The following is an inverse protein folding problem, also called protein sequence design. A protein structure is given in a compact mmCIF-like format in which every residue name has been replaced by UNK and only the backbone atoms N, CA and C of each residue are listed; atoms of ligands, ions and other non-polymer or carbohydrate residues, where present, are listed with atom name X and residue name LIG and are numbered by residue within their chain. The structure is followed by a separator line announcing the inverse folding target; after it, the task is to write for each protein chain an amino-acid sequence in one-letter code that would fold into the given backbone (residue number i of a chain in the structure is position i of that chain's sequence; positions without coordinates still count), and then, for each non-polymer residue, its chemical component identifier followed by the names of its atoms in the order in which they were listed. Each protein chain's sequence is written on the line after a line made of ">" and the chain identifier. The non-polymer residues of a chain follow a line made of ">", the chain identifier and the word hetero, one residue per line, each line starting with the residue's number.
data_IF_781242118657
#
_entry.id   IF_781242118657
#
_cell.length_a   1.000
_cell.length_b   1.000
_cell.length_c   1.000
_cell.angle_alpha   90.00
_cell.angle_beta   90.00
_cell.angle_gamma   90.00
#
_symmetry.space_group_name_H-M   'P 1'
#
loop_
_entity.id
_entity.type
_entity.pdbx_description
1 polymer ?
#
# COMPACT_ATOMS: atom_id res chain seq x y z
N UNK A 1 36.05 -7.73 -0.66
CA UNK A 1 34.68 -6.52 -0.54
C UNK A 1 35.53 -5.67 -0.14
N UNK A 2 35.53 -3.79 -0.48
CA UNK A 2 35.91 -3.23 0.49
C UNK A 2 35.42 -3.20 1.89
N UNK A 3 36.06 -2.63 3.16
CA UNK A 3 35.60 -2.40 4.27
C UNK A 3 34.37 -1.54 4.00
N UNK A 4 34.08 -0.50 3.01
CA UNK A 4 32.89 0.39 3.49
C UNK A 4 31.70 -0.22 3.14
N UNK A 5 31.23 -1.80 2.72
CA UNK A 5 30.04 -2.10 2.75
C UNK A 5 29.69 -3.04 3.99
N UNK A 6 28.36 -2.20 4.53
CA UNK A 6 27.89 -3.28 5.48
C UNK A 6 27.40 -4.88 5.62
N UNK A 7 28.64 -5.29 6.30
CA UNK A 7 28.39 -6.89 6.62
C UNK A 7 26.95 -7.35 7.31
N UNK A 8 26.02 -7.36 6.54
CA UNK A 8 25.05 -7.46 6.88
C UNK A 8 25.02 -9.42 8.61
N UNK A 9 25.97 -9.38 8.16
CA UNK A 9 26.21 -10.73 9.07
C UNK A 9 26.22 -10.47 11.11
N UNK A 10 26.40 -9.17 10.83
CA UNK A 10 26.50 -8.91 12.84
C UNK A 10 25.31 -7.54 12.53
N UNK A 11 24.35 -7.09 11.94
CA UNK A 11 23.52 -6.08 12.00
C UNK A 11 22.19 -6.56 11.66
N UNK A 12 22.00 -7.51 10.63
CA UNK A 12 20.28 -8.11 10.38
C UNK A 12 19.96 -8.56 11.40
N UNK A 13 20.33 -9.67 11.61
CA UNK A 13 20.29 -10.86 12.38
C UNK A 13 19.96 -10.61 13.95
N UNK A 14 20.90 -9.50 14.37
CA UNK A 14 20.53 -9.00 15.54
C UNK A 14 19.33 -8.15 15.88
N UNK A 15 19.32 -7.06 14.82
CA UNK A 15 18.35 -6.32 14.74
C UNK A 15 16.68 -7.04 15.06
N UNK A 16 16.62 -8.32 14.07
CA UNK A 16 15.34 -8.95 13.64
C UNK A 16 15.40 -9.74 14.92
N UNK A 17 16.55 -10.47 15.57
CA UNK A 17 16.34 -11.12 17.01
C UNK A 17 15.67 -10.48 18.04
N UNK A 18 16.26 -8.52 17.89
CA UNK A 18 16.18 -7.86 19.07
C UNK A 18 14.59 -7.90 19.03
N UNK A 19 13.99 -7.53 17.91
CA UNK A 19 12.58 -7.16 17.66
C UNK A 19 11.82 -7.84 17.83
N UNK A 20 12.35 -9.51 17.40
CA UNK A 20 10.91 -10.56 17.73
C UNK A 20 11.30 -10.35 19.67
N UNK A 21 12.85 -10.25 20.33
CA UNK A 21 12.25 -10.28 21.73
C UNK A 21 11.77 -9.34 22.39
N UNK A 22 11.78 -8.20 21.77
CA UNK A 22 10.51 -6.84 22.40
C UNK A 22 9.24 -8.06 21.70
N UNK A 23 8.93 -8.28 20.70
CA UNK A 23 7.31 -8.22 19.93
C UNK A 23 7.03 -9.61 21.40
N UNK A 24 7.78 -10.62 21.27
CA UNK A 24 7.28 -12.04 22.52
C UNK A 24 7.34 -11.11 24.01
N UNK A 25 8.09 -10.77 24.35
CA UNK A 25 7.90 -9.36 25.75
C UNK A 25 6.56 -8.61 25.74
N UNK A 26 6.28 -8.01 24.52
CA UNK A 26 5.20 -7.28 24.45
C UNK A 26 4.02 -8.10 24.63
N UNK A 27 3.68 -9.04 23.33
CA UNK A 27 2.59 -9.82 23.55
C UNK A 27 2.35 -10.36 24.54
N UNK A 28 2.95 -10.93 25.32
CA UNK A 28 2.82 -11.89 27.06
C UNK A 28 2.35 -10.35 27.89
N UNK A 29 2.68 -9.15 27.47
CA UNK A 29 1.76 -8.66 28.81
C UNK A 29 0.58 -7.88 27.71
N UNK A 30 0.40 -7.65 26.92
CA UNK A 30 -0.62 -7.02 26.37
C UNK A 30 -1.57 -7.79 25.90
N UNK A 31 -1.26 -8.92 25.40
CA UNK A 31 -2.46 -10.47 25.05
C UNK A 31 -2.60 -11.33 25.81
N UNK A 32 -3.60 -11.05 26.62
CA UNK A 32 -3.92 -11.94 27.76
C UNK A 32 -5.46 -12.66 27.13
N UNK A 33 -5.48 -14.68 26.85
CA UNK A 33 -6.93 -14.88 26.03
C UNK A 33 -7.67 -14.79 26.98
N UNK A 34 -8.18 -13.80 27.20
CA UNK A 34 -9.56 -13.79 28.10
C UNK A 34 -10.89 -13.50 27.41
N UNK A 35 -11.39 -14.84 26.61
CA UNK A 35 -12.82 -15.69 26.41
C UNK A 35 -12.87 -15.10 24.85
N UNK A 36 -12.96 -15.76 23.80
CA UNK A 36 -13.19 -15.97 22.55
C UNK A 36 -14.73 -14.94 21.92
N UNK A 37 -14.74 -13.84 21.67
CA UNK A 37 -15.61 -12.94 21.44
C UNK A 37 -15.96 -13.30 20.05
N UNK A 38 -17.20 -13.63 19.52
CA UNK A 38 -17.65 -14.14 17.83
C UNK A 38 -17.19 -13.14 17.17
N UNK A 39 -15.91 -13.97 16.23
CA UNK A 39 -15.45 -12.97 15.51
C UNK A 39 -17.00 -12.20 14.69
N UNK A 40 -16.79 -10.93 13.89
CA UNK A 40 -17.36 -10.80 12.78
C UNK A 40 -16.83 -10.73 11.52
N UNK A 41 -15.26 -11.23 11.28
CA UNK A 41 -14.66 -11.43 10.27
C UNK A 41 -14.70 -12.95 10.28
N UNK A 42 -14.85 -13.42 9.43
CA UNK A 42 -14.86 -15.14 8.71
C UNK A 42 -13.14 -15.51 8.21
N UNK A 43 -12.52 -16.51 8.52
CA UNK A 43 -11.73 -16.89 8.64
C UNK A 43 -11.02 -17.15 6.69
N UNK A 44 -11.92 -17.43 5.83
CA UNK A 44 -11.80 -17.27 4.44
C UNK A 44 -11.66 -15.92 4.40
N UNK A 45 -12.12 -14.54 4.83
CA UNK A 45 -11.77 -13.53 3.99
C UNK A 45 -10.86 -12.71 4.98
N UNK A 46 -10.27 -13.55 5.91
CA UNK A 46 -8.74 -13.26 6.34
C UNK A 46 -7.72 -13.61 5.20
N UNK A 47 -8.08 -15.02 5.28
CA UNK A 47 -7.70 -15.58 4.25
C UNK A 47 -6.88 -14.61 2.90
N UNK A 48 -8.05 -14.71 2.29
CA UNK A 48 -8.00 -13.74 1.49
C UNK A 48 -7.05 -12.22 1.09
N UNK A 49 -7.12 -11.61 2.11
CA UNK A 49 -6.56 -10.86 2.63
C UNK A 49 -5.02 -10.65 2.82
N UNK A 50 -4.53 -12.21 3.46
CA UNK A 50 -3.62 -12.35 3.66
C UNK A 50 -2.26 -12.69 2.50
N UNK A 51 -3.58 -13.72 1.99
CA UNK A 51 -2.91 -14.05 0.52
C UNK A 51 -2.38 -12.94 -0.64
N UNK A 52 -3.42 -11.99 -0.72
CA UNK A 52 -3.01 -10.33 -1.16
C UNK A 52 -1.93 -9.67 -0.80
N UNK A 53 -1.68 -9.62 0.23
CA UNK A 53 -0.31 -9.15 0.78
C UNK A 53 0.57 -9.45 0.58
N UNK A 54 1.10 -11.22 1.43
CA UNK A 54 1.81 -11.70 1.08
C UNK A 54 2.23 -12.73 -0.81
N UNK A 55 1.30 -13.13 -1.59
CA UNK A 55 1.47 -13.18 -2.60
C UNK A 55 1.42 -12.19 -3.59
N UNK A 56 0.29 -11.20 -3.50
CA UNK A 56 -0.33 -10.51 -4.30
C UNK A 56 0.95 -9.44 -4.34
N UNK A 57 1.24 -8.54 -3.30
CA UNK A 57 2.29 -7.89 -3.47
C UNK A 57 4.03 -8.18 -3.40
N UNK A 58 4.05 -8.89 -3.01
CA UNK A 58 5.09 -9.91 -3.06
C UNK A 58 5.42 -10.22 -4.52
N UNK A 59 4.53 -10.55 -5.28
CA UNK A 59 4.91 -11.26 -6.66
C UNK A 59 4.93 -9.59 -7.38
N UNK A 60 3.84 -9.07 -7.45
CA UNK A 60 3.58 -7.94 -8.26
C UNK A 60 5.02 -6.79 -8.15
N UNK A 61 6.02 -6.95 -7.43
CA UNK A 61 6.83 -5.84 -7.12
C UNK A 61 7.92 -6.63 -7.74
N UNK A 62 7.82 -7.71 -8.35
CA UNK A 62 8.90 -8.84 -8.94
C UNK A 62 9.32 -8.35 -10.35
N UNK A 63 8.63 -7.28 -11.15
CA UNK A 63 9.26 -6.97 -12.39
C UNK A 63 10.52 -6.35 -12.73
N UNK A 64 10.99 -6.37 -11.79
CA UNK A 64 12.85 -5.68 -11.47
C UNK A 64 13.69 -7.32 -12.17
N UNK A 65 14.17 -7.37 -13.68
CA UNK A 65 14.81 -8.37 -13.81
C UNK A 65 16.09 -8.70 -13.14
N UNK A 66 16.51 -7.98 -12.19
CA UNK A 66 17.65 -8.34 -10.68
C UNK A 66 17.46 -8.27 -9.73
N UNK A 67 16.06 -7.88 -9.46
CA UNK A 67 15.92 -7.33 -7.75
C UNK A 67 14.75 -8.78 -7.63
N UNK A 68 14.33 -9.80 -8.73
CA UNK A 68 13.26 -10.25 -7.81
C UNK A 68 13.01 -11.03 -6.61
N UNK A 69 14.64 -11.68 -5.79
CA UNK A 69 14.87 -11.91 -4.71
C UNK A 69 14.74 -11.37 -3.29
N UNK A 70 15.02 -10.08 -3.92
CA UNK A 70 14.99 -8.96 -2.90
C UNK A 70 13.54 -8.42 -2.70
N UNK A 71 12.41 -8.38 -3.96
CA UNK A 71 11.64 -7.93 -3.85
C UNK A 71 10.58 -9.17 -3.33
N UNK A 72 10.78 -10.00 -3.41
CA UNK A 72 10.12 -10.92 -3.04
C UNK A 72 10.20 -11.17 -0.98
N UNK A 73 11.38 -11.92 -1.29
CA UNK A 73 11.79 -11.58 0.43
C UNK A 73 11.55 -10.92 1.33
N UNK A 74 12.28 -9.37 0.64
CA UNK A 74 12.39 -8.47 1.38
C UNK A 74 11.23 -8.21 1.78
N UNK A 75 10.04 -8.30 1.28
CA UNK A 75 8.16 -7.75 1.38
C UNK A 75 7.94 -9.02 2.20
N UNK A 76 8.16 -10.17 2.17
CA UNK A 76 7.86 -11.05 3.09
C UNK A 76 8.14 -10.87 4.39
N UNK A 77 9.75 -10.36 4.75
CA UNK A 77 10.47 -10.13 5.95
C UNK A 77 9.70 -9.07 6.25
N UNK A 78 9.48 -7.49 5.93
CA UNK A 78 8.71 -6.91 6.15
C UNK A 78 7.30 -6.75 6.74
N UNK A 79 6.64 -7.82 5.88
CA UNK A 79 5.00 -8.23 5.93
C UNK A 79 5.18 -8.71 7.58
N UNK A 80 5.93 -10.13 7.97
CA UNK A 80 5.45 -10.63 9.16
C UNK A 80 5.95 -9.68 10.06
N UNK A 81 7.38 -8.90 10.31
CA UNK A 81 7.82 -7.97 11.10
C UNK A 81 6.49 -7.07 11.54
N UNK A 82 5.98 -6.56 10.64
CA UNK A 82 5.24 -5.36 10.02
C UNK A 82 3.50 -5.96 10.81
N UNK A 83 3.19 -6.45 10.34
CA UNK A 83 1.87 -7.41 11.54
C UNK A 83 2.10 -7.68 12.58
N UNK A 84 2.80 -8.17 13.42
CA UNK A 84 3.29 -7.86 14.87
C UNK A 84 3.60 -6.78 15.24
N UNK A 85 4.13 -5.94 14.50
CA UNK A 85 4.09 -4.64 15.17
C UNK A 85 2.72 -3.86 14.97
N UNK A 86 2.04 -3.70 14.27
CA UNK A 86 1.05 -3.19 14.01
C UNK A 86 -0.47 -3.62 15.26
N UNK A 87 -0.14 -4.95 15.34
CA UNK A 87 -1.15 -5.42 16.36
C UNK A 87 -0.70 -5.26 18.20
N UNK A 88 1.07 -5.03 18.18
CA UNK A 88 1.51 -4.17 19.02
C UNK A 88 1.15 -3.21 19.78
N UNK A 89 1.69 -2.22 18.30
CA UNK A 89 0.62 -0.60 18.43
C UNK A 89 -0.52 -0.67 18.55
N UNK A 90 -1.01 -1.31 18.40
CA UNK A 90 -3.01 -1.60 18.12
C UNK A 90 -3.16 -1.75 19.67
N UNK A 91 -2.55 -2.92 20.24
CA UNK A 91 -2.40 -3.79 21.63
C UNK A 91 -2.19 -2.30 22.55
N UNK A 92 -1.29 -1.71 22.63
CA UNK A 92 -0.58 -0.52 23.47
C UNK A 92 -1.76 0.43 23.30
N UNK A 93 -2.68 0.67 22.53
CA UNK A 93 -3.05 2.01 22.23
C UNK A 93 -4.31 1.44 23.04
N UNK A 94 -5.05 0.59 23.05
CA UNK A 94 -6.49 -0.10 23.63
C UNK A 94 -6.23 0.12 25.29
N UNK A 95 -5.07 -0.52 25.16
CA UNK A 95 -4.32 -0.64 26.51
C UNK A 95 -4.40 0.73 27.67
N UNK A 96 -3.77 2.00 26.79
CA UNK A 96 -3.57 3.11 27.06
C UNK A 96 -5.01 4.07 27.53
N UNK A 97 -5.94 3.45 26.36
CA UNK A 97 -7.41 4.52 25.96
C UNK A 97 -8.34 3.50 26.76
N UNK A 98 -7.80 2.60 27.66
CA UNK A 98 -9.03 1.54 28.61
C UNK A 98 -9.86 1.12 27.53
N UNK A 99 -9.66 0.96 26.08
CA UNK A 99 -10.69 0.90 25.19
C UNK A 99 -11.07 -0.97 25.48
N UNK A 100 -12.38 -1.45 24.72
CA UNK A 100 -12.91 -2.82 24.31
C UNK A 100 -11.87 -3.42 23.51
N UNK A 101 -11.39 -5.00 24.23
CA UNK A 101 -10.63 -5.24 23.32
C UNK A 101 -11.40 -6.46 22.03
N UNK A 102 -10.82 -6.09 20.99
CA UNK A 102 -11.44 -6.79 19.79
C UNK A 102 -10.61 -8.04 19.59
N UNK A 103 -11.53 -8.62 19.25
CA UNK A 103 -11.08 -10.35 18.67
C UNK A 103 -10.06 -10.39 17.83
N UNK A 104 -9.38 -11.74 18.12
CA UNK A 104 -7.68 -11.87 17.47
C UNK A 104 -8.12 -11.69 16.13
N UNK A 105 -9.07 -12.55 15.58
CA UNK A 105 -8.99 -12.55 13.98
C UNK A 105 -9.63 -11.06 13.46
N UNK A 106 -10.12 -10.75 14.48
CA UNK A 106 -10.24 -8.73 13.66
C UNK A 106 -9.31 -7.98 13.80
N UNK A 107 -8.58 -8.16 14.95
CA UNK A 107 -7.01 -7.42 15.12
C UNK A 107 -5.80 -7.80 14.07
N UNK A 108 -5.49 -9.04 14.02
CA UNK A 108 -4.63 -9.85 12.90
C UNK A 108 -4.93 -9.17 11.84
N UNK A 109 -6.08 -9.28 11.08
CA UNK A 109 -6.80 -8.89 10.11
C UNK A 109 -6.29 -6.99 9.25
N UNK A 110 -7.12 -6.16 10.73
CA UNK A 110 -6.62 -5.54 10.85
C UNK A 110 -5.07 -4.79 10.87
N UNK A 111 -4.34 -5.47 11.13
CA UNK A 111 -3.23 -5.44 10.66
C UNK A 111 -2.27 -6.07 9.66
N UNK A 112 -2.76 -7.09 9.14
CA UNK A 112 -2.41 -7.05 7.55
C UNK A 112 -2.86 -6.15 6.57
N UNK A 113 -3.94 -5.52 6.71
CA UNK A 113 -4.67 -4.37 5.83
C UNK A 113 -3.17 -3.29 6.13
N UNK A 114 -3.51 -3.41 7.67
CA UNK A 114 -2.22 -1.70 7.26
C UNK A 114 -1.27 -2.23 6.63
N UNK A 115 -0.57 -3.20 6.67
CA UNK A 115 0.77 -3.68 6.41
C UNK A 115 0.74 -2.99 4.34
N UNK A 116 -0.73 -3.06 4.15
CA UNK A 116 -0.62 -2.31 2.45
C UNK A 116 -0.11 -1.57 2.38
N UNK A 117 -0.52 -0.26 3.23
CA UNK A 117 0.10 1.05 2.97
C UNK A 117 1.84 0.82 3.16
N UNK A 118 2.52 -0.20 3.81
CA UNK A 118 3.56 -0.07 4.14
C UNK A 118 4.52 -0.90 2.63
N UNK A 119 3.41 -1.72 2.10
CA UNK A 119 3.84 -2.53 0.30
C UNK A 119 3.94 -1.56 -0.55
N UNK A 120 2.72 -0.67 -0.31
CA UNK A 120 3.00 0.28 -1.62
C UNK A 120 3.15 1.24 -1.20
N UNK A 121 4.28 1.76 0.28
CA UNK A 121 5.45 2.47 -0.12
C UNK A 121 6.95 1.63 0.01
N UNK A 122 6.74 0.88 0.16
CA UNK A 122 8.13 0.17 -0.40
C UNK A 122 8.48 0.03 -1.89
N UNK A 123 7.34 -0.56 -2.31
CA UNK A 123 7.14 0.18 -4.34
C UNK A 123 7.71 1.42 -4.88
N UNK A 124 7.73 2.25 -4.11
CA UNK A 124 8.39 3.40 -4.42
C UNK A 124 9.66 3.48 -3.99
N UNK A 125 10.59 3.22 -3.26
CA UNK A 125 12.03 3.07 -2.98
C UNK A 125 12.65 1.79 -3.30
N UNK A 126 11.69 0.36 -3.71
CA UNK A 126 12.28 -0.78 -4.20
C UNK A 126 13.49 -0.53 -5.34
N UNK A 127 14.80 -1.35 -4.81
CA UNK A 127 15.94 -1.40 -5.43
C UNK A 127 16.68 -0.15 -5.09
N UNK A 128 16.42 0.64 -3.56
CA UNK A 128 17.20 1.81 -3.71
C UNK A 128 17.47 1.54 -1.95
N UNK A 129 16.93 0.86 -1.44
CA UNK A 129 16.81 0.77 0.06
C UNK A 129 17.54 -1.33 0.37
N UNK A 130 18.23 -1.42 1.60
CA UNK A 130 18.60 -2.33 2.45
C UNK A 130 17.37 -2.73 3.25
N UNK A 131 17.69 -4.60 3.67
CA UNK A 131 16.83 -4.78 4.71
C UNK A 131 16.71 -3.93 6.10
N UNK A 132 17.86 -3.09 6.29
CA UNK A 132 17.85 -1.98 7.96
C UNK A 132 17.13 -1.44 7.66
N UNK A 133 16.80 -0.22 6.25
CA UNK A 133 16.39 0.34 6.17
C UNK A 133 14.30 0.59 6.11
N UNK A 134 14.51 -1.07 5.27
CA UNK A 134 12.96 -1.47 5.08
C UNK A 134 12.43 -1.74 6.64
N UNK A 135 12.74 -2.13 7.44
CA UNK A 135 12.38 -2.61 8.81
C UNK A 135 12.21 -1.79 9.48
N UNK A 136 13.15 -0.92 9.50
CA UNK A 136 13.03 0.71 10.42
C UNK A 136 11.97 1.70 9.96
N UNK A 137 12.00 2.09 8.49
CA UNK A 137 10.50 2.07 7.12
C UNK A 137 9.32 1.88 7.72
N UNK A 138 9.05 0.44 7.73
CA UNK A 138 7.91 -0.20 8.31
C UNK A 138 7.67 0.11 9.39
N UNK A 139 8.50 -0.16 10.72
CA UNK A 139 7.73 0.48 12.14
C UNK A 139 7.37 1.95 12.36
N UNK A 140 8.41 2.80 11.70
CA UNK A 140 7.92 3.92 11.89
C UNK A 140 6.38 4.13 10.80
N UNK A 141 6.19 3.85 9.41
CA UNK A 141 4.65 3.77 8.97
C UNK A 141 3.72 3.66 9.70
N UNK A 142 3.78 2.29 10.18
CA UNK A 142 3.22 1.77 11.03
C UNK A 142 2.43 2.72 11.82
N UNK A 143 2.93 3.17 12.94
CA UNK A 143 3.35 4.32 13.72
C UNK A 143 2.54 5.13 13.84
N UNK A 144 2.83 5.80 12.28
CA UNK A 144 2.46 6.90 12.19
C UNK A 144 1.34 6.95 11.49
N UNK A 145 0.79 5.63 10.45
CA UNK A 145 -0.39 5.47 9.80
C UNK A 145 -1.23 5.29 10.50
N UNK A 146 -1.33 4.36 12.04
CA UNK A 146 -2.33 4.18 13.14
C UNK A 146 -2.36 5.50 13.71
N UNK A 147 -1.29 6.83 13.76
CA UNK A 147 -1.75 7.85 14.38
C UNK A 147 -2.49 8.72 13.79
N UNK A 148 -2.37 8.90 12.36
CA UNK A 148 -2.98 9.39 11.67
C UNK A 148 -4.51 9.03 11.28
N UNK A 149 -5.01 7.64 11.63
CA UNK A 149 -6.34 6.64 11.83
C UNK A 149 -7.26 7.29 12.96
N UNK A 150 -5.91 7.59 14.28
CA UNK A 150 -6.77 7.57 15.67
C UNK A 150 -7.06 9.17 15.31
N UNK A 151 -6.14 10.34 14.39
CA UNK A 151 -6.37 11.90 14.47
C UNK A 151 -8.28 11.57 14.05
N UNK A 152 -8.12 11.01 12.58
CA UNK A 152 -9.57 10.86 11.77
C UNK A 152 -10.16 10.72 12.31
N UNK A 153 -10.48 9.74 13.38
CA UNK A 153 -11.64 9.30 14.20
C UNK A 153 -11.79 9.71 15.16
N UNK A 154 -11.02 10.15 16.09
CA UNK A 154 -10.96 10.71 17.48
C UNK A 154 -11.73 12.43 16.85
N UNK A 155 -11.01 13.04 16.33
CA UNK A 155 -11.23 14.41 16.02
C UNK A 155 -12.55 14.61 14.95
N UNK A 156 -12.31 13.97 13.84
CA UNK A 156 -13.04 13.92 12.35
C UNK A 156 -14.16 13.22 12.36
N UNK A 157 -14.20 12.07 13.51
CA UNK A 157 -15.37 11.26 13.46
C UNK A 157 -15.90 10.31 12.63
N UNK A 158 -14.57 10.57 11.78
CA UNK A 158 -14.78 9.02 9.93
C UNK A 158 -14.53 8.04 10.65
N UNK A 159 -15.83 7.33 10.12
CA UNK A 159 -15.45 5.56 10.55
C UNK A 159 -13.86 4.98 10.11
N UNK A 160 -13.96 3.74 11.25
CA UNK A 160 -12.55 2.98 11.28
C UNK A 160 -12.38 2.32 9.98
N UNK A 161 -13.60 1.49 9.53
CA UNK A 161 -13.72 1.00 8.21
C UNK A 161 -13.33 1.93 6.99
N UNK A 162 -13.40 3.45 6.81
CA UNK A 162 -12.83 3.96 6.02
C UNK A 162 -12.14 4.73 5.98
N UNK A 163 -11.37 4.90 7.46
CA UNK A 163 -9.36 5.24 7.96
C UNK A 163 -8.87 4.56 7.61
N UNK A 164 -9.21 3.39 7.66
CA UNK A 164 -8.52 1.82 7.18
C UNK A 164 -8.00 1.92 5.96
N UNK A 165 -8.93 2.33 4.74
CA UNK A 165 -8.83 2.37 3.16
C UNK A 165 -8.12 2.94 3.11
N UNK A 166 -7.51 4.00 4.14
CA UNK A 166 -6.32 5.17 3.74
C UNK A 166 -5.66 4.83 3.72
N UNK A 167 -5.10 3.15 3.63
CA UNK A 167 -3.53 2.34 3.17
C UNK A 167 -3.53 3.18 2.10
N UNK A 168 -4.35 2.81 0.65
CA UNK A 168 -3.69 3.68 -0.30
C UNK A 168 -3.10 5.03 -0.25
N UNK A 169 -3.86 5.86 -0.11
CA UNK A 169 -3.59 7.30 -0.02
C UNK A 169 -1.54 7.69 1.00
N UNK A 170 -2.01 7.09 2.26
CA UNK A 170 -0.94 6.69 3.11
C UNK A 170 0.21 6.07 2.70
N UNK A 171 0.35 5.11 1.68
CA UNK A 171 1.12 4.36 1.13
C UNK A 171 1.87 4.81 0.16
N UNK A 172 0.96 5.53 -0.69
CA UNK A 172 1.92 5.79 -1.61
C UNK A 172 2.23 7.25 -1.52
N UNK A 173 1.36 8.33 -0.34
CA UNK A 173 2.28 9.78 -0.49
C UNK A 173 3.67 9.58 0.31
N UNK A 174 3.06 8.56 1.53
CA UNK A 174 4.48 8.30 2.17
C UNK A 174 5.65 7.46 1.71
N UNK A 175 5.43 6.66 0.99
CA UNK A 175 6.52 5.97 -0.07
C UNK A 175 7.10 7.20 -1.11
N UNK A 176 6.59 8.13 -1.35
CA UNK A 176 7.25 8.74 -2.67
C UNK A 176 7.42 9.99 -2.48
N UNK A 177 7.04 10.46 -0.70
CA UNK A 177 8.12 11.15 -0.09
C UNK A 177 9.18 10.73 0.56
N UNK A 178 9.49 9.39 0.97
CA UNK A 178 10.48 8.79 1.22
C UNK A 178 11.42 8.87 0.38
N UNK A 179 10.72 8.26 -0.91
CA UNK A 179 11.94 8.14 -2.20
C UNK A 179 12.19 9.63 -2.63
N UNK A 180 11.78 11.00 -2.84
CA UNK A 180 12.76 11.79 -2.58
C UNK A 180 13.47 12.71 -2.29
N UNK A 181 14.11 11.77 -1.20
CA UNK A 181 15.33 11.83 -0.20
C UNK A 181 16.22 11.17 -0.75
N UNK A 182 16.13 9.89 -1.75
CA UNK A 182 16.92 9.13 -2.45
C UNK A 182 17.60 9.59 -3.77
N UNK A 183 19.12 9.19 -3.99
CA UNK A 183 19.49 10.26 -5.26
C UNK A 183 18.60 9.13 -6.68
N UNK A 184 18.56 9.60 -7.78
CA UNK A 184 18.28 8.89 -9.06
C UNK A 184 18.71 7.94 -9.22
N UNK A 185 18.06 6.91 -9.85
CA UNK A 185 19.82 6.08 -10.48
C UNK A 185 19.42 7.09 -12.02
N UNK A 186 20.86 6.20 -12.66
CA UNK A 186 21.41 6.46 -14.07
C UNK A 186 20.18 6.10 -15.06
N UNK A 187 19.95 7.30 -15.70
CA UNK A 187 18.75 6.89 -16.97
C UNK A 187 18.69 5.80 -18.07
N UNK A 188 20.39 5.30 -18.18
CA UNK A 188 21.06 4.82 -19.41
C UNK A 188 21.34 3.61 -18.35
N UNK A 189 20.73 3.26 -16.82
CA UNK A 189 20.81 2.00 -16.45
C UNK A 189 20.40 1.17 -16.87
N UNK A 190 20.14 0.05 -17.42
CA UNK A 190 19.43 -1.20 -17.86
C UNK A 190 19.07 -2.41 -16.70
N UNK A 191 19.71 -2.16 -15.48
CA UNK A 191 19.27 -2.44 -14.40
C UNK A 191 17.67 -2.60 -14.11
N UNK A 192 16.87 -0.97 -14.15
CA UNK A 192 15.43 -1.29 -14.07
C UNK A 192 14.68 -0.91 -15.32
N UNK A 193 15.48 -2.40 -16.12
CA UNK A 193 14.28 -2.98 -16.92
C UNK A 193 13.75 -4.12 -16.33
N UNK A 194 12.49 -4.43 -17.04
CA UNK A 194 12.24 -6.04 -16.79
C UNK A 194 12.48 -6.89 -18.02
N UNK A 195 12.20 -8.24 -17.63
CA UNK A 195 12.56 -9.29 -18.69
C UNK A 195 11.03 -9.71 -18.81
N UNK A 196 10.67 -10.86 -19.81
CA UNK A 196 9.29 -11.28 -19.86
C UNK A 196 9.32 -12.43 -19.02
N UNK A 197 10.12 -12.93 -18.34
CA UNK A 197 10.22 -13.86 -17.21
C UNK A 197 9.73 -12.98 -15.67
N UNK A 198 10.47 -11.76 -15.51
CA UNK A 198 9.99 -10.94 -14.00
C UNK A 198 8.64 -10.36 -14.63
N UNK A 199 8.36 -10.23 -15.47
CA UNK A 199 6.73 -9.51 -16.34
C UNK A 199 5.66 -10.36 -15.90
N UNK A 200 5.84 -12.02 -16.34
CA UNK A 200 5.57 -12.94 -15.71
C UNK A 200 4.82 -13.23 -14.47
N UNK A 201 6.23 -13.19 -13.70
CA UNK A 201 6.19 -13.23 -11.98
C UNK A 201 4.96 -11.82 -11.13
N UNK A 202 5.40 -10.74 -11.77
CA UNK A 202 4.71 -9.65 -11.64
C UNK A 202 3.36 -10.15 -11.88
N UNK A 203 2.76 -10.24 -12.90
CA UNK A 203 1.71 -10.54 -13.40
C UNK A 203 0.86 -11.77 -13.01
N UNK A 204 1.79 -12.41 -12.20
CA UNK A 204 1.14 -13.67 -11.03
C UNK A 204 0.62 -12.66 -10.15
N UNK A 205 1.37 -11.45 -9.50
CA UNK A 205 1.30 -10.85 -8.39
C UNK A 205 -0.24 -9.69 -8.57
N UNK A 206 -0.47 -9.22 -9.43
CA UNK A 206 -1.26 -8.37 -10.68
C UNK A 206 -2.67 -9.38 -10.20
N UNK A 207 -2.42 -10.62 -10.72
CA UNK A 207 -3.83 -11.70 -10.83
C UNK A 207 -4.09 -11.62 -9.37
N UNK A 208 -3.13 -12.56 -8.41
CA UNK A 208 -3.80 -13.07 -7.16
C UNK A 208 -3.97 -11.33 -6.42
N UNK A 209 -3.80 -9.98 -6.80
CA UNK A 209 -4.50 -8.74 -5.84
C UNK A 209 -6.00 -8.60 -6.52
N UNK A 210 -6.00 -9.23 -7.81
CA UNK A 210 -7.12 -8.50 -8.60
C UNK A 210 -8.42 -9.51 -8.46
N UNK A 211 -7.97 -11.08 -8.20
CA UNK A 211 -9.06 -11.82 -7.73
C UNK A 211 -9.38 -11.60 -6.17
N UNK A 212 -8.43 -11.34 -5.13
CA UNK A 212 -8.85 -11.22 -3.66
C UNK A 212 -9.19 -9.74 -3.53
N UNK A 213 -8.81 -8.79 -4.06
CA UNK A 213 -9.56 -7.10 -3.81
C UNK A 213 -11.03 -7.31 -3.50
N UNK A 214 -12.09 -8.15 -3.82
CA UNK A 214 -13.39 -8.10 -3.49
C UNK A 214 -13.46 -8.43 -1.78
N UNK A 215 -12.66 -9.29 -1.42
CA UNK A 215 -12.57 -9.47 -0.25
C UNK A 215 -11.64 -8.60 0.94
N UNK A 216 -10.68 -8.43 0.02
CA UNK A 216 -9.74 -6.70 1.02
C UNK A 216 -11.09 -5.67 1.31
N UNK A 217 -11.48 -5.14 -0.17
CA UNK A 217 -12.56 -4.02 0.21
C UNK A 217 -13.96 -3.88 0.70
N UNK A 218 -13.79 -5.39 1.72
CA UNK A 218 -15.60 -6.13 2.47
C UNK A 218 -14.95 -6.77 3.16
N UNK A 219 -13.12 -6.54 3.72
CA UNK A 219 -13.71 -7.20 5.02
C UNK A 219 -13.87 -6.63 6.68
N UNK A 220 -13.76 -5.13 6.08
CA UNK A 220 -13.93 -4.39 7.42
C UNK A 220 -15.36 -3.85 7.50
N UNK A 221 -16.33 -3.96 6.60
CA UNK A 221 -17.50 -3.76 5.99
C UNK A 221 -18.45 -4.60 6.72
N UNK A 222 -19.10 -3.80 8.13
CA UNK A 222 -20.26 -4.44 8.98
C UNK A 222 -21.89 -4.95 7.79
N UNK A 223 -22.32 -3.63 7.31
CA UNK A 223 -23.45 -3.69 6.61
C UNK A 223 -23.16 -3.69 5.37
N UNK A 224 -23.62 -4.57 4.53
CA UNK A 224 -23.68 -4.25 2.63
C UNK A 224 -22.40 -5.25 2.42
N UNK A 225 -21.52 -6.07 2.75
CA UNK A 225 -20.67 -6.62 2.50
C UNK A 225 -21.04 -7.04 1.28
N UNK A 226 -21.92 -7.52 0.81
CA UNK A 226 -22.54 -8.38 -0.68
C UNK A 226 -22.23 -7.10 -1.73
N UNK A 227 -22.56 -6.05 -1.29
CA UNK A 227 -22.46 -4.67 -2.17
C UNK A 227 -21.45 -4.47 -2.64
N UNK A 228 -20.15 -4.41 -1.68
CA UNK A 228 -18.69 -3.95 -1.60
C UNK A 228 -18.41 -5.04 -2.66
N UNK A 229 -18.65 -6.49 -2.12
CA UNK A 229 -18.11 -7.70 -3.04
C UNK A 229 -18.26 -7.52 -4.38
N UNK A 230 -19.82 -6.97 -5.03
CA UNK A 230 -20.19 -6.61 -6.40
C UNK A 230 -19.65 -5.56 -6.87
N UNK A 231 -19.40 -4.49 -6.36
CA UNK A 231 -19.07 -3.47 -7.05
C UNK A 231 -17.54 -2.93 -7.10
N UNK A 232 -16.87 -3.81 -6.40
CA UNK A 232 -15.44 -4.03 -6.20
C UNK A 232 -15.07 -4.88 -7.45
N UNK A 233 -16.16 -5.83 -7.67
CA UNK A 233 -15.65 -6.97 -8.91
C UNK A 233 -16.11 -6.19 -10.02
N UNK A 234 -17.03 -5.64 -10.53
CA UNK A 234 -17.67 -4.58 -11.81
C UNK A 234 -16.25 -3.40 -11.63
N UNK A 235 -16.29 -2.40 -10.88
CA UNK A 235 -14.83 -1.93 -11.03
C UNK A 235 -13.54 -2.01 -11.28
N UNK A 236 -13.29 -3.41 -10.39
CA UNK A 236 -12.20 -3.84 -11.28
C UNK A 236 -11.96 -4.82 -12.79
N UNK A 237 -13.44 -5.28 -13.04
CA UNK A 237 -13.88 -6.00 -14.40
C UNK A 237 -13.65 -4.74 -15.48
N UNK A 238 -14.43 -3.54 -15.54
CA UNK A 238 -14.54 -2.40 -16.18
C UNK A 238 -12.66 -1.68 -16.44
N UNK A 239 -12.46 -1.35 -14.62
CA UNK A 239 -10.91 -0.86 -15.00
C UNK A 239 -9.95 -1.75 -16.27
N UNK A 240 -10.36 -3.34 -16.07
CA UNK A 240 -9.39 -4.10 -16.55
C UNK A 240 -9.65 -4.50 -18.03
N UNK A 241 -11.29 -3.87 -18.82
CA UNK A 241 -11.35 -3.98 -19.89
C UNK A 241 -10.90 -2.73 -20.80
N UNK A 242 -10.83 -1.37 -20.17
CA UNK A 242 -10.11 -0.01 -20.18
C UNK A 242 -8.73 -0.11 -20.28
N UNK A 243 -7.81 -0.88 -19.29
CA UNK A 243 -6.75 -0.95 -19.67
C UNK A 243 -5.66 -2.01 -20.93
N UNK A 244 -7.04 -2.85 -20.99
CA UNK A 244 -6.29 -3.34 -22.45
C UNK A 244 -6.31 -2.65 -24.01
N UNK A 245 -7.86 -1.55 -23.78
CA UNK A 245 -8.13 -0.80 -24.98
C UNK A 245 -7.04 0.36 -24.84
N UNK A 246 -7.15 1.03 -23.63
CA UNK A 246 -5.96 2.35 -23.52
C UNK A 246 -4.27 2.27 -23.83
N UNK A 247 -4.16 0.28 -23.42
CA UNK A 247 -2.93 0.43 -24.18
C UNK A 247 -2.15 0.15 -24.96
N UNK A 248 -3.54 -0.22 -26.38
CA UNK A 248 -2.99 -0.28 -27.42
C UNK A 248 -3.20 1.09 -28.43
N UNK A 249 -4.24 1.95 -28.10
CA UNK A 249 -4.72 3.23 -28.21
C UNK A 249 -3.42 3.85 -28.15
N UNK A 250 -2.76 3.97 -26.75
CA UNK A 250 -1.54 4.73 -26.30
C UNK A 250 -0.32 4.01 -26.82
N UNK A 251 -0.56 3.01 -27.62
CA UNK A 251 0.83 2.48 -28.35
C UNK A 251 0.64 2.74 -29.53
N UNK A 252 2.41 2.92 -30.50
CA UNK A 252 2.62 3.25 -31.72
C UNK A 252 2.46 2.59 -33.25
N UNK A 253 2.51 1.03 -32.15
CA UNK A 253 2.51 0.02 -32.80
C UNK A 253 1.20 -1.28 -32.55
N UNK A 254 0.03 -0.44 -31.66
CA UNK A 254 -0.78 -1.17 -31.86
C UNK A 254 -0.81 -2.20 -30.42
N UNK A 255 0.48 -2.39 -29.66
CA UNK A 255 0.70 -3.85 -29.12
C UNK A 255 0.63 -3.67 -27.48
N UNK A 256 0.11 -4.82 -26.97
CA UNK A 256 -0.35 -4.49 -25.57
C UNK A 256 1.37 -4.32 -24.48
N UNK A 257 1.29 -3.66 -24.00
CA UNK A 257 1.63 -3.64 -23.19
C UNK A 257 2.19 -3.88 -21.37
N UNK A 258 2.74 -4.56 -21.16
CA UNK A 258 2.77 -5.02 -19.74
C UNK A 258 2.48 -4.32 -18.66
N UNK A 259 3.26 -3.23 -19.08
CA UNK A 259 3.52 -2.26 -17.88
C UNK A 259 2.36 -1.53 -17.74
N UNK A 260 1.65 -0.93 -18.40
CA UNK A 260 -0.47 -0.79 -18.21
C UNK A 260 -1.00 -1.60 -17.77
N UNK A 261 -0.64 -2.99 -18.45
CA UNK A 261 -2.10 -3.81 -17.83
C UNK A 261 -1.70 -4.12 -16.48
N UNK A 262 -0.29 -4.97 -15.85
CA UNK A 262 -0.25 -4.68 -14.57
C UNK A 262 -0.55 -3.72 -13.68
N UNK A 263 -0.89 -2.38 -13.97
CA UNK A 263 -0.95 -2.00 -12.58
C UNK A 263 -2.50 -0.94 -13.36
N UNK A 264 -2.91 -0.79 -14.51
CA UNK A 264 -4.09 -0.28 -14.56
C UNK A 264 -5.43 -1.39 -14.79
N UNK A 265 -5.53 -2.33 -14.14
CA UNK A 265 -6.25 -3.56 -14.16
C UNK A 265 -6.68 -3.65 -12.70
N UNK A 266 -5.86 -3.11 -11.79
CA UNK A 266 -6.23 -3.26 -10.33
C UNK A 266 -6.69 -1.55 -9.67
N UNK A 267 -6.70 -0.40 -10.80
CA UNK A 267 -7.08 0.96 -10.36
C UNK A 267 -8.43 1.36 -9.65
N UNK A 268 -9.42 0.27 -10.86
CA UNK A 268 -10.82 0.10 -9.87
C UNK A 268 -10.90 -0.10 -8.57
N UNK A 269 -10.08 -1.37 -7.76
CA UNK A 269 -10.05 -1.58 -6.70
C UNK A 269 -9.99 -0.53 -5.85
N UNK A 270 -8.47 0.06 -6.08
CA UNK A 270 -8.25 1.11 -4.97
C UNK A 270 -9.49 1.80 -4.99
N UNK A 271 -9.77 2.76 -6.33
CA UNK A 271 -10.96 3.70 -6.41
C UNK A 271 -11.66 3.69 -5.61
N UNK A 272 -12.86 2.12 -5.83
CA UNK A 272 -13.65 1.85 -4.97
C UNK A 272 -13.61 1.52 -3.54
N UNK A 273 -12.41 1.26 -2.70
CA UNK A 273 -11.94 0.90 -1.60
C UNK A 273 -12.78 1.85 -0.84
N UNK A 274 -12.93 2.85 -0.58
CA UNK A 274 -13.61 3.68 0.61
C UNK A 274 -15.23 3.83 0.33
N UNK A 275 -15.53 3.46 -1.07
CA UNK A 275 -17.04 3.68 -1.11
C UNK A 275 -18.30 2.46 -1.61
N UNK A 276 -17.24 1.47 -1.95
CA UNK A 276 -17.50 0.03 -2.46
C UNK A 276 -19.22 -0.21 -2.09
N UNK A 277 -19.27 0.02 -0.34
CA UNK A 277 -20.48 -0.22 0.30
C UNK A 277 -21.88 0.68 0.27
N UNK A 278 -20.99 1.36 0.11
CA UNK A 278 -22.08 2.96 -0.16
C UNK A 278 -22.77 3.30 -1.53
N UNK A 279 -22.28 2.46 -2.88
CA UNK A 279 -22.89 2.45 -4.36
C UNK A 279 -24.09 1.39 -4.03
N UNK A 280 -24.87 2.40 -4.56
CA UNK A 280 -26.36 1.40 -4.60
C UNK A 280 -26.36 1.11 -5.76
N UNK A 281 -25.80 1.76 -6.70
CA UNK A 281 -26.11 1.37 -8.23
C UNK A 281 -24.94 0.86 -9.01
N UNK A 282 -24.78 -0.32 -9.63
CA UNK A 282 -23.41 -1.02 -10.02
C UNK A 282 -22.58 0.00 -11.05
N UNK A 283 -23.40 0.45 -11.81
CA UNK A 283 -22.96 1.50 -13.11
C UNK A 283 -21.91 2.35 -12.50
N UNK A 284 -22.31 3.26 -11.53
CA UNK A 284 -21.31 3.75 -10.82
C UNK A 284 -19.86 3.40 -10.53
N UNK A 285 -20.21 2.42 -9.84
CA UNK A 285 -18.59 1.58 -9.72
C UNK A 285 -18.11 1.30 -11.10
N UNK A 286 -18.29 0.62 -12.50
CA UNK A 286 -18.42 0.74 -13.21
C UNK A 286 -17.25 2.10 -14.20
N UNK A 287 -18.22 3.12 -13.71
CA UNK A 287 -17.85 4.24 -14.36
C UNK A 287 -16.62 4.75 -13.53
N UNK A 288 -16.65 4.37 -12.31
CA UNK A 288 -15.07 4.80 -10.97
C UNK A 288 -14.17 3.88 -12.12
N UNK A 289 -14.11 2.63 -12.69
CA UNK A 289 -13.22 1.68 -12.49
C UNK A 289 -12.83 2.14 -14.12
N UNK A 290 -13.12 2.76 -14.85
CA UNK A 290 -13.18 3.27 -16.23
C UNK A 290 -12.18 4.23 -16.10
N UNK A 291 -12.51 5.21 -15.14
CA UNK A 291 -11.96 6.44 -15.13
C UNK A 291 -10.77 5.88 -14.06
N UNK A 292 -10.49 5.32 -13.31
CA UNK A 292 -9.48 4.74 -12.39
C UNK A 292 -8.62 4.57 -13.60
N UNK A 293 -8.80 3.49 -14.65
CA UNK A 293 -8.04 3.00 -15.40
C UNK A 293 -6.98 3.91 -16.36
N UNK A 294 -8.09 4.61 -16.73
CA UNK A 294 -7.83 6.14 -17.48
C UNK A 294 -6.53 7.11 -16.86
N UNK A 295 -7.06 7.11 -15.52
CA UNK A 295 -6.23 8.42 -14.89
C UNK A 295 -4.68 7.52 -14.22
N UNK A 296 -4.67 5.97 -14.61
CA UNK A 296 -3.36 5.39 -14.19
C UNK A 296 -2.52 5.06 -15.09
N UNK A 297 -3.30 4.89 -16.50
CA UNK A 297 -2.04 5.17 -17.86
C UNK A 297 -2.33 6.46 -17.76
N UNK A 298 -3.11 7.54 -17.54
CA UNK A 298 -2.27 8.67 -18.42
C UNK A 298 -1.44 9.50 -17.36
N UNK A 299 -1.94 9.28 -16.13
CA UNK A 299 -0.78 9.63 -14.61
C UNK A 299 0.32 8.70 -15.17
N UNK A 300 0.78 7.62 -15.50
CA UNK A 300 2.03 6.61 -15.59
C UNK A 300 3.52 7.71 -17.20
N UNK A 301 1.93 8.27 -17.85
CA UNK A 301 2.89 9.15 -18.92
C UNK A 301 3.39 10.95 -18.21
N UNK A 302 1.87 10.98 -17.48
CA UNK A 302 2.34 12.48 -16.61
C UNK A 302 3.71 12.28 -15.61
N UNK A 303 3.83 11.77 -14.85
CA UNK A 303 4.78 11.28 -13.94
C UNK A 303 6.24 11.39 -14.77
N UNK A 304 6.37 10.66 -15.51
CA UNK A 304 7.45 10.43 -15.92
C UNK A 304 7.88 11.31 -17.22
N UNK A 305 6.95 12.44 -17.32
CA UNK A 305 7.63 13.29 -18.50
C UNK A 305 7.07 14.68 -17.27
N UNK A 306 6.40 14.53 -16.82
CA UNK A 306 6.24 16.36 -16.01
C UNK A 306 7.10 16.60 -14.99
N UNK A 307 6.84 15.15 -14.15
CA UNK A 307 7.22 15.11 -12.19
C UNK A 307 8.43 14.79 -12.09
N UNK A 308 9.09 14.20 -13.17
CA UNK A 308 10.71 13.52 -12.48
C UNK A 308 11.81 14.79 -13.13
N UNK A 309 11.39 15.50 -14.38
CA UNK A 309 12.24 16.66 -14.40
C UNK A 309 12.12 17.83 -13.54
N UNK A 310 10.76 18.43 -12.75
CA UNK A 310 10.63 18.97 -12.28
C UNK A 310 11.44 18.73 -10.55
N UNK A 311 10.97 17.57 -10.26
CA UNK A 311 10.31 17.33 -8.51
C UNK A 311 11.78 16.35 -8.00
N UNK A 312 12.10 16.03 -9.37
CA UNK A 312 13.50 14.64 -9.15
C UNK A 312 12.80 13.73 -8.20
N UNK A 313 11.69 13.17 -8.36
CA UNK A 313 11.31 11.82 -7.44
C UNK A 313 11.53 11.34 -8.15
N UNK A 314 12.00 9.51 -7.90
CA UNK A 314 11.83 8.70 -8.62
C UNK A 314 10.85 7.51 -8.09
N UNK A 315 9.50 7.23 -8.65
CA UNK A 315 9.03 6.52 -8.47
C UNK A 315 9.03 4.89 -9.00
N UNK A 316 10.02 3.87 -8.11
CA UNK A 316 10.53 2.68 -8.90
C UNK A 316 9.08 1.88 -9.31
N UNK A 317 8.22 1.99 -8.50
CA UNK A 317 7.14 0.86 -8.95
C UNK A 317 6.03 1.22 -10.03
N UNK A 318 5.77 2.94 -9.74
CA UNK A 318 4.31 3.92 -10.30
C UNK A 318 3.91 3.55 -8.86
N UNK A 319 3.76 3.54 -7.66
CA UNK A 319 3.00 3.97 -6.51
C UNK A 319 1.73 5.02 -6.71
N UNK A 320 2.28 5.70 -7.80
CA UNK A 320 1.54 7.32 -7.60
C UNK A 320 0.60 6.83 -8.32
N UNK A 321 0.64 6.79 -9.38
CA UNK A 321 -0.29 6.58 -10.88
C UNK A 321 -1.59 4.87 -10.12
N UNK A 322 -0.82 3.81 -10.13
CA UNK A 322 -0.99 2.81 -9.36
C UNK A 322 -2.43 2.90 -8.28
N UNK A 323 -1.41 3.44 -7.32
CA UNK A 323 -2.40 3.72 -6.01
C UNK A 323 -2.69 4.49 -5.62
N UNK A 324 -1.98 6.30 -5.83
CA UNK A 324 -2.00 7.26 -5.19
C UNK A 324 -3.20 8.30 -5.83
N UNK A 325 -3.25 8.41 -7.26
CA UNK A 325 -4.05 9.05 -7.73
C UNK A 325 -5.62 7.90 -8.27
N UNK A 326 -5.49 6.83 -8.04
CA UNK A 326 -7.25 5.96 -7.97
C UNK A 326 -7.27 5.99 -6.88
N UNK A 327 -6.82 6.36 -5.54
CA UNK A 327 -7.15 6.16 -4.09
C UNK A 327 -7.92 7.84 -3.67
N UNK A 328 -7.21 8.57 -4.41
CA UNK A 328 -7.42 10.08 -4.21
C UNK A 328 -8.95 10.42 -4.83
N UNK A 329 -9.15 9.81 -6.39
CA UNK A 329 -10.75 9.27 -6.89
C UNK A 329 -11.41 9.34 -6.32
N UNK A 330 -10.94 7.80 -5.80
CA UNK A 330 -11.87 7.32 -4.89
C UNK A 330 -12.30 7.88 -3.44
N UNK A 331 -11.38 8.60 -2.63
CA UNK A 331 -11.61 10.10 -1.37
C UNK A 331 -12.57 10.64 -2.12
N UNK A 332 -12.62 11.03 -3.14
CA UNK A 332 -13.76 12.17 -3.75
C UNK A 332 -14.67 11.75 -4.42
N UNK A 333 -15.10 10.27 -4.89
CA UNK A 333 -16.00 9.29 -4.80
C UNK A 333 -16.89 9.39 -3.74
N UNK A 334 -16.46 8.81 -2.78
CA UNK A 334 -17.03 8.39 -1.16
C UNK A 334 -17.97 9.91 -0.65
N UNK A 335 -17.01 11.10 -1.09
CA UNK A 335 -17.82 12.89 -0.59
C UNK A 335 -18.54 12.88 -1.27
N UNK A 336 -18.62 12.56 -3.00
CA UNK A 336 -19.50 12.40 -3.82
C UNK A 336 -21.17 11.47 -3.54
N UNK A 337 -20.80 10.51 -3.25
CA UNK A 337 -21.71 9.78 -3.15
C UNK A 337 -22.71 10.01 -1.52
N UNK A 338 -21.79 10.63 -0.57
CA UNK A 338 -22.09 11.21 0.98
C UNK A 338 -23.13 12.70 0.34
N UNK A 339 -22.76 13.22 -0.24
CA UNK A 339 -23.12 14.61 -0.54
C UNK A 339 -24.62 13.87 -1.45
N UNK A 340 -24.63 13.10 -2.36
CA UNK A 340 -25.93 12.42 -2.98
C UNK A 340 -27.30 12.18 -2.22
N UNK A 341 -26.64 11.27 -1.23
CA UNK A 341 -27.38 10.39 0.17
C UNK A 341 -28.23 11.74 1.12
N UNK A 342 -27.18 12.58 1.29
CA UNK A 342 -27.71 13.50 2.05
C UNK A 342 -28.18 14.78 1.18
N UNK A 343 -28.51 14.77 0.49
CA UNK A 343 -29.04 16.04 -0.17
C UNK A 343 -29.71 16.95 0.46
N UNK A 344 -31.04 16.17 1.07
CA UNK A 344 -32.54 16.74 1.56
C UNK A 344 -31.92 17.42 2.84
N UNK A 345 -30.66 17.39 3.44
CA UNK A 345 -30.21 17.88 4.66
C UNK A 345 -29.03 18.66 4.57
N UNK A 346 -29.24 19.67 4.13
CA UNK A 346 -27.98 20.74 3.72
C UNK A 346 -27.54 21.38 5.29
N UNK A 347 -28.36 21.32 5.93
CA UNK A 347 -27.15 21.92 6.70
C UNK A 347 -26.04 21.07 7.49
N UNK A 348 -26.18 19.62 7.67
CA UNK A 348 -25.84 18.92 8.51
C UNK A 348 -24.35 18.37 6.76
N UNK A 349 -24.85 18.32 5.81
CA UNK A 349 -24.38 18.13 4.92
C UNK A 349 -23.02 18.88 4.25
N UNK A 350 -22.97 19.97 4.51
CA UNK A 350 -21.93 21.02 4.76
C UNK A 350 -20.84 20.24 5.50
N UNK A 351 -21.24 20.34 7.11
CA UNK A 351 -20.14 19.85 8.01
C UNK A 351 -19.55 17.86 7.33
N UNK A 352 -20.32 17.34 7.24
CA UNK A 352 -19.61 16.37 6.70
C UNK A 352 -18.99 16.05 5.91
N UNK A 353 -19.12 16.83 4.64
CA UNK A 353 -18.31 17.12 3.34
C UNK A 353 -16.93 17.55 3.73
N UNK A 354 -16.82 18.65 4.84
CA UNK A 354 -15.52 19.39 5.29
C UNK A 354 -14.84 18.24 6.30
N UNK A 355 -15.56 17.23 7.02
CA UNK A 355 -14.94 16.31 7.57
C UNK A 355 -14.40 15.06 7.07
N UNK A 356 -15.00 14.45 5.51
CA UNK A 356 -14.49 13.83 4.81
C UNK A 356 -12.91 13.89 3.91
N UNK A 357 -13.53 15.24 3.67
CA UNK A 357 -12.38 16.03 2.91
C UNK A 357 -11.27 16.22 3.67
N UNK A 358 -11.43 16.74 4.95
CA UNK A 358 -10.68 16.89 6.08
C UNK A 358 -9.79 15.58 6.37
N UNK A 359 -10.45 14.46 6.24
CA UNK A 359 -9.73 13.51 6.66
C UNK A 359 -8.77 12.78 5.86
N UNK A 360 -9.02 12.72 4.38
CA UNK A 360 -8.13 11.68 3.82
C UNK A 360 -7.21 13.38 3.23
N UNK A 361 -7.92 14.85 3.05
CA UNK A 361 -6.38 15.71 3.53
C UNK A 361 -5.20 15.37 4.69
N UNK A 362 -5.67 15.15 6.05
CA UNK A 362 -5.18 15.08 6.90
C UNK A 362 -3.86 13.94 6.76
N UNK A 363 -4.81 12.53 6.13
CA UNK A 363 -4.19 11.31 5.96
C UNK A 363 -3.25 11.79 4.84
N UNK A 364 -2.62 12.32 3.98
CA UNK A 364 -2.05 13.14 2.67
C UNK A 364 -0.75 13.64 3.30
N UNK A 365 -1.51 14.82 3.88
CA UNK A 365 -0.34 15.66 4.40
C UNK A 365 0.65 15.24 5.72
N UNK A 366 0.25 14.51 6.84
CA UNK A 366 0.80 13.05 7.84
C UNK A 366 1.64 11.90 6.82
N UNK A 367 0.98 11.58 5.70
CA UNK A 367 2.08 10.90 4.94
C UNK A 367 2.87 11.55 4.21
N UNK A 368 3.03 12.96 3.61
CA UNK A 368 3.94 13.35 3.01
C UNK A 368 5.13 14.05 3.99
N UNK A 369 4.99 14.30 5.06
CA UNK A 369 5.48 15.14 5.97
C UNK A 369 6.57 14.23 6.74
N UNK A 370 5.61 13.05 7.27
CA UNK A 370 6.33 12.21 7.83
C UNK A 370 7.08 10.84 6.99
N UNK A 371 6.72 11.10 6.25
CA UNK A 371 7.48 10.33 4.64
C UNK A 371 8.76 11.06 4.34
N UNK A 372 8.77 12.36 4.41
CA UNK A 372 9.86 12.99 3.76
C UNK A 372 10.94 12.63 5.60
N UNK A 373 10.81 13.31 6.24
CA UNK A 373 11.48 13.02 7.83
C UNK A 373 11.97 11.75 7.85
N UNK A 374 11.30 10.56 7.36
CA UNK A 374 11.33 9.17 7.43
C UNK A 374 12.98 9.22 6.36
N UNK A 375 12.57 9.73 5.46
CA UNK A 375 13.37 9.87 3.92
C UNK A 375 15.16 9.94 4.22
N UNK A 376 14.87 11.53 5.26
CA UNK A 376 15.83 12.02 5.82
C UNK A 376 16.80 11.09 7.17
N UNK A 377 16.08 10.60 7.80
CA UNK A 377 16.87 9.73 8.75
C UNK A 377 16.89 8.34 7.82
N UNK A 378 16.09 7.96 7.23
CA UNK A 378 16.97 6.20 6.20
C UNK A 378 18.60 6.74 5.10
N UNK A 379 18.61 8.33 5.39
CA UNK A 379 19.73 8.37 4.46
C UNK A 379 20.66 8.92 5.48
N UNK A 380 20.60 8.90 6.17
CA UNK A 380 21.83 9.15 7.60
C UNK A 380 22.82 7.82 7.39
N UNK A 381 24.03 8.57 7.17
CA UNK A 381 25.06 7.72 7.26
C UNK A 381 25.55 6.23 7.96
N UNK A 382 24.82 6.22 9.33
CA UNK A 382 24.51 5.26 10.18
C UNK A 382 24.39 4.02 9.15
N UNK A 383 23.32 4.23 8.55
CA UNK A 383 22.60 2.74 8.05
C UNK A 383 23.15 2.52 6.70
N UNK A 384 24.51 2.79 6.32
CA UNK A 384 24.97 2.66 5.31
C UNK A 384 24.31 2.80 4.47
N UNK A 385 23.66 3.51 3.38
CA UNK A 385 23.06 3.85 2.16
C UNK A 385 24.18 3.11 1.15
N UNK A 386 23.06 2.02 0.34
CA UNK A 386 23.61 1.60 -0.99
C UNK A 386 24.11 2.88 -1.78
N UNK A 387 25.41 2.63 -2.32
CA UNK A 387 25.73 3.34 -3.66
C UNK A 387 24.83 3.55 -4.80
N UNK A 388 24.55 4.59 -5.13
CA UNK A 388 23.44 4.26 -6.69
C UNK A 388 23.78 3.60 -7.93
N UNK A 389 25.52 3.30 -8.16
CA UNK A 389 25.63 2.30 -8.81
C UNK A 389 25.40 0.72 -8.80
N UNK A 390 25.01 0.66 -7.65
CA UNK A 390 24.56 -0.51 -6.68
C UNK A 390 22.81 -1.14 -6.44
N UNK A 391 22.22 -0.14 -7.15
CA UNK A 391 20.51 0.01 -7.16
C UNK A 391 20.30 -1.18 -7.83
N UNK A 392 18.90 -1.96 -7.75
CA UNK A 392 18.35 -3.25 -8.23
C UNK A 392 19.55 -4.51 -8.50
N UNK A 393 20.01 -4.88 -7.99
CA UNK A 393 20.67 -5.66 -7.73
C UNK A 393 20.45 -6.68 -6.62
N UNK A 394 20.31 -7.98 -6.86
CA UNK A 394 20.20 -9.10 -5.86
C UNK A 394 21.49 -9.78 -5.60
N UNK A 395 22.39 -9.66 -6.90
CA UNK A 395 24.15 -10.14 -6.01
C UNK A 395 24.48 -9.65 -4.57
N UNK A 396 24.09 -8.27 -3.67
CA UNK A 396 24.24 -7.62 -2.80
C UNK A 396 24.07 -8.46 -1.38
N UNK A 397 22.57 -8.59 -1.28
CA UNK A 397 22.09 -9.52 -0.56
C UNK A 397 21.95 -11.36 -0.84
N UNK A 398 22.05 -11.86 -1.61
CA UNK A 398 21.60 -12.85 -2.03
C UNK A 398 23.01 -14.15 -2.75
N UNK A 399 22.89 -14.89 -2.09
CA UNK A 399 23.99 -15.95 -2.71
C UNK A 399 22.81 -16.42 -4.27
N UNK A 400 23.72 -15.95 -5.50
CA UNK A 400 22.78 -15.82 -6.68
C UNK A 400 23.91 -17.06 -7.48
N UNK A 401 23.74 -17.95 -7.87
CA UNK A 401 23.98 -19.00 -9.02
C UNK A 401 23.81 -18.02 -10.35
N UNK A 402 24.12 -18.15 -11.41
CA UNK A 402 24.29 -17.63 -12.73
C UNK A 402 24.14 -18.84 -13.75
#
# INVERSE_FOLDING_TARGET
>A
MSSNYRNFRNNVPWLILFLEAIFIVLFYFLFSDDGASISSISYPAFQDVNHMVIFGFGFFLTFLKRYGFSSTGFNLLVIVLGVQCSMLIEGLLVFLLQRENEDGLTRITKAVVSMTAVVISTGAVLGKTNPVQLILMTVVEIIVFRMSRWINNTFLQVPDNISMMHVYLFGAYFGLAVSSRFSEPSPRSEKNASTPTSDLLSMLGTLFLWVFWPSFNSVLVVNDKSKAIYNTYLALAVSAATAFVLSVLTTKDGKFRMTHIHSAVLAGGVTVGYAAHSIEYPWIAMILGLLASVITILGSYCVQRCLNPALKIHDSSGVHFTFGLPGVLGALAQVILLVIKNWTNLTRLGYLVMLHVGAFCVTISVALITGFVTGLILNLKLFKTIPVSKYFEDQFYWEVSF
#
